data_IF_250802891232
#
_entry.id   IF_250802891232
#
_cell.length_a   1.000
_cell.length_b   1.000
_cell.length_c   1.000
_cell.angle_alpha   90.00
_cell.angle_beta   90.00
_cell.angle_gamma   90.00
#
_symmetry.space_group_name_H-M   'P 1'
#
loop_
_entity.id
_entity.type
_entity.pdbx_description
1 polymer ?
#
# COMPACT_ATOMS: atom_id res chain seq x y z
N UNK A 1 -10.05 35.12 52.06
CA UNK A 1 -10.37 33.81 51.32
C UNK A 1 -11.53 33.94 50.17
N UNK A 2 -11.36 33.75 49.15
CA UNK A 2 -10.27 32.64 48.36
C UNK A 2 -9.57 33.56 46.98
N UNK A 3 -8.50 33.09 46.98
CA UNK A 3 -7.75 33.24 45.83
C UNK A 3 -8.19 32.29 44.42
N UNK A 4 -9.16 32.48 43.56
CA UNK A 4 -9.17 31.68 42.49
C UNK A 4 -7.94 31.42 41.91
N UNK A 5 -7.13 29.90 41.78
CA UNK A 5 -6.04 29.67 40.68
C UNK A 5 -6.85 29.24 39.31
N UNK A 6 -6.42 30.45 37.93
CA UNK A 6 -6.72 30.39 37.09
C UNK A 6 -5.47 29.01 36.43
N UNK A 7 -6.48 27.81 36.71
CA UNK A 7 -5.68 26.66 36.11
C UNK A 7 -5.10 27.17 34.54
N UNK A 8 -4.01 27.61 34.01
CA UNK A 8 -3.22 27.94 32.87
C UNK A 8 -3.41 26.85 31.67
N UNK A 9 -4.31 26.79 30.79
CA UNK A 9 -4.70 25.54 29.97
C UNK A 9 -3.77 25.88 29.12
N UNK A 10 -2.51 24.41 28.79
CA UNK A 10 -1.29 24.65 28.58
C UNK A 10 -1.81 24.27 26.71
N UNK A 11 -1.10 24.84 26.01
CA UNK A 11 -1.47 24.98 24.49
C UNK A 11 -1.56 24.06 23.78
N UNK A 12 -2.07 23.96 22.94
CA UNK A 12 -2.79 22.25 22.58
C UNK A 12 -1.11 21.49 21.75
N UNK A 13 -0.75 20.67 22.58
CA UNK A 13 0.27 20.21 22.20
C UNK A 13 0.18 19.42 20.70
N UNK A 14 1.34 20.16 20.06
CA UNK A 14 0.97 19.83 18.29
C UNK A 14 1.23 18.14 18.05
N UNK A 15 0.45 17.26 17.12
CA UNK A 15 0.79 16.12 17.15
C UNK A 15 1.62 16.11 16.13
N UNK A 16 2.43 14.70 16.28
CA UNK A 16 3.45 14.19 15.59
C UNK A 16 2.89 13.57 14.43
N UNK A 17 3.80 13.64 13.42
CA UNK A 17 3.39 13.08 11.86
C UNK A 17 2.65 11.58 12.34
N UNK A 18 3.25 10.69 12.86
CA UNK A 18 2.55 9.41 13.70
C UNK A 18 1.39 9.20 14.13
N UNK A 19 1.06 10.05 15.01
CA UNK A 19 -0.24 10.66 15.40
C UNK A 19 -1.30 10.80 14.44
N UNK A 20 -0.73 11.66 13.22
CA UNK A 20 -1.89 12.45 12.43
C UNK A 20 -1.97 11.19 12.20
N UNK A 21 -1.07 10.05 11.23
CA UNK A 21 -1.15 9.30 10.63
C UNK A 21 -2.42 7.96 11.15
N UNK A 22 -2.33 8.41 12.40
CA UNK A 22 -3.06 6.75 13.38
C UNK A 22 -4.33 7.27 13.36
N UNK A 23 -4.51 8.81 13.43
CA UNK A 23 -5.92 8.62 13.03
C UNK A 23 -6.80 8.62 11.87
N UNK A 24 -6.12 8.45 10.95
CA UNK A 24 -6.39 8.30 9.64
C UNK A 24 -6.38 6.65 9.69
N UNK A 25 -6.07 5.71 10.38
CA UNK A 25 -6.03 4.08 9.92
C UNK A 25 -7.43 3.76 10.04
N UNK A 26 -8.33 3.72 10.35
CA UNK A 26 -9.76 3.80 10.23
C UNK A 26 -10.39 3.96 8.74
N UNK A 27 -9.72 5.22 7.66
CA UNK A 27 -10.11 5.19 6.45
C UNK A 27 -9.09 4.49 5.71
N UNK A 28 -8.24 4.17 5.67
CA UNK A 28 -6.89 3.49 5.38
C UNK A 28 -7.87 1.98 5.50
N UNK A 29 -7.98 1.64 6.45
CA UNK A 29 -9.03 -0.23 6.19
C UNK A 29 -9.99 -0.16 5.73
N UNK A 30 -10.96 1.17 5.42
CA UNK A 30 -12.13 1.20 4.64
C UNK A 30 -11.62 1.26 3.30
N UNK A 31 -10.54 1.58 3.01
CA UNK A 31 -9.88 2.22 1.69
C UNK A 31 -9.78 0.56 1.22
N UNK A 32 -8.88 0.09 1.96
CA UNK A 32 -8.55 -1.29 1.61
C UNK A 32 -9.70 -2.79 1.40
N UNK A 33 -11.11 -2.31 1.96
CA UNK A 33 -12.02 -2.88 1.98
C UNK A 33 -12.86 -2.74 0.47
N UNK A 34 -12.26 -1.64 0.04
CA UNK A 34 -12.91 -1.47 -1.44
C UNK A 34 -12.72 -2.38 -2.16
N UNK A 35 -13.47 -2.93 -3.29
CA UNK A 35 -13.72 -3.72 -4.30
C UNK A 35 -13.90 -2.86 -5.50
N UNK A 36 -12.69 -2.13 -6.24
CA UNK A 36 -12.94 -1.54 -6.84
C UNK A 36 -11.86 -2.00 -8.86
N UNK A 37 -12.47 -1.95 -9.55
CA UNK A 37 -11.94 -2.59 -10.54
C UNK A 37 -11.26 -1.51 -11.56
N UNK A 38 -9.64 -1.59 -11.65
CA UNK A 38 -9.15 -0.82 -11.66
C UNK A 38 -8.33 -0.80 -13.77
N UNK A 39 -8.43 -0.41 -14.49
CA UNK A 39 -7.77 -0.54 -15.95
C UNK A 39 -5.94 -0.28 -15.48
N UNK A 40 -5.59 0.61 -14.68
CA UNK A 40 -4.55 0.70 -14.53
C UNK A 40 -2.95 -0.66 -15.10
N UNK A 41 -2.88 -0.58 -15.67
CA UNK A 41 -1.27 -1.71 -15.64
C UNK A 41 -0.34 -1.38 -14.92
N UNK A 42 0.68 -1.73 -14.57
CA UNK A 42 1.78 -1.89 -13.83
C UNK A 42 2.97 -1.11 -15.09
N UNK A 43 3.26 0.42 -14.64
CA UNK A 43 4.49 0.97 -15.45
C UNK A 43 5.62 -0.21 -15.10
N UNK A 44 6.55 -0.51 -16.62
CA UNK A 44 7.80 -1.24 -16.28
C UNK A 44 8.70 -0.47 -16.24
N UNK A 45 9.86 -0.65 -14.74
CA UNK A 45 10.72 -0.50 -14.75
C UNK A 45 11.65 0.25 -16.13
N UNK A 46 11.71 1.07 -16.50
CA UNK A 46 13.01 1.30 -17.64
C UNK A 46 14.44 1.03 -17.82
N UNK A 47 15.20 0.61 -18.10
CA UNK A 47 16.46 -0.35 -18.28
C UNK A 47 16.47 -1.76 -18.02
N UNK A 48 17.61 -2.11 -18.99
CA UNK A 48 18.22 -3.88 -18.93
C UNK A 48 18.89 -4.29 -17.78
N UNK A 49 19.48 -3.44 -16.94
CA UNK A 49 20.37 -3.81 -15.68
C UNK A 49 19.64 -3.44 -14.29
N UNK A 50 19.77 -4.15 -13.18
CA UNK A 50 18.94 -3.57 -11.71
C UNK A 50 19.42 -2.14 -11.74
N UNK A 51 20.73 -1.73 -11.30
CA UNK A 51 20.81 -0.27 -11.21
C UNK A 51 20.36 0.51 -12.07
N UNK A 52 20.02 0.49 -13.45
CA UNK A 52 19.75 1.51 -14.29
C UNK A 52 17.94 1.23 -13.79
N UNK A 53 17.31 0.35 -13.57
CA UNK A 53 16.06 0.76 -12.97
C UNK A 53 15.88 0.74 -12.26
N UNK A 54 16.30 1.14 -10.91
CA UNK A 54 16.60 1.28 -10.03
C UNK A 54 16.67 2.59 -9.83
N UNK A 55 17.76 3.54 -10.68
CA UNK A 55 18.14 4.36 -10.68
C UNK A 55 17.17 5.72 -11.89
N UNK A 56 16.13 5.12 -12.62
CA UNK A 56 15.05 5.75 -13.48
C UNK A 56 14.28 5.30 -11.74
N UNK A 57 13.68 4.54 -11.59
CA UNK A 57 12.76 4.75 -10.62
C UNK A 57 13.10 5.75 -9.60
N UNK A 58 14.43 5.81 -8.68
CA UNK A 58 14.32 7.17 -8.03
C UNK A 58 14.48 8.18 -8.72
N UNK A 59 15.14 8.81 -10.24
CA UNK A 59 15.26 9.53 -11.17
C UNK A 59 13.10 10.61 -10.74
N UNK A 60 12.46 9.53 -11.58
CA UNK A 60 11.09 9.70 -11.31
C UNK A 60 10.08 9.98 -10.14
N UNK A 61 10.53 8.97 -9.16
CA UNK A 61 10.19 9.55 -7.73
C UNK A 61 10.68 11.25 -7.42
N UNK A 62 11.46 11.39 -8.04
CA UNK A 62 11.95 13.15 -7.74
C UNK A 62 11.34 13.89 -8.34
N UNK A 63 10.23 13.47 -9.24
CA UNK A 63 9.52 14.72 -10.01
C UNK A 63 8.41 14.89 -9.22
N UNK A 64 7.92 16.48 -9.09
CA UNK A 64 7.36 17.11 -8.32
C UNK A 64 5.96 17.02 -8.72
N UNK A 65 5.66 16.80 -9.87
CA UNK A 65 4.33 16.93 -10.78
C UNK A 65 4.24 14.97 -10.96
N UNK A 66 4.61 14.32 -10.33
CA UNK A 66 4.14 12.94 -10.68
C UNK A 66 2.97 12.16 -10.06
N UNK A 67 1.75 11.81 -11.13
CA UNK A 67 1.05 11.27 -10.08
C UNK A 67 0.98 10.23 -9.37
N UNK A 68 0.17 10.58 -8.64
CA UNK A 68 -0.02 10.25 -7.05
C UNK A 68 0.02 8.37 -7.12
N UNK A 69 -1.08 7.80 -8.07
CA UNK A 69 -1.06 6.49 -8.69
C UNK A 69 0.58 5.87 -9.20
N UNK A 70 0.90 6.59 -10.65
CA UNK A 70 2.53 6.25 -10.53
C UNK A 70 3.28 6.35 -9.81
N UNK A 71 3.39 7.44 -9.02
CA UNK A 71 4.33 7.24 -7.66
C UNK A 71 4.31 5.99 -6.64
N UNK A 72 2.87 6.01 -6.35
CA UNK A 72 2.49 4.43 -5.57
C UNK A 72 3.00 3.13 -6.27
N UNK A 73 3.02 3.07 -7.65
CA UNK A 73 3.54 1.90 -8.40
C UNK A 73 4.98 1.71 -8.72
N UNK A 74 5.89 2.96 -9.18
CA UNK A 74 7.39 3.46 -8.65
C UNK A 74 7.80 2.68 -7.10
N UNK A 75 7.03 2.83 -6.26
CA UNK A 75 7.57 2.18 -4.97
C UNK A 75 7.22 1.05 -5.06
N UNK A 76 6.34 0.30 -5.57
CA UNK A 76 6.05 -1.03 -5.38
C UNK A 76 7.24 -1.46 -6.18
N UNK A 77 7.67 -1.21 -7.71
CA UNK A 77 9.00 -1.55 -8.31
C UNK A 77 10.34 -1.34 -7.63
N UNK A 78 10.34 -0.29 -6.89
CA UNK A 78 11.15 -0.09 -5.59
C UNK A 78 11.36 -1.09 -4.94
N UNK A 79 10.50 -1.18 -4.23
CA UNK A 79 10.57 -2.27 -3.03
C UNK A 79 10.55 -3.72 -3.28
N UNK A 80 10.24 -4.07 -4.83
CA UNK A 80 10.17 -5.26 -5.00
C UNK A 80 11.89 -5.69 -5.44
N UNK A 81 12.58 -4.69 -5.55
CA UNK A 81 13.83 -4.55 -5.67
C UNK A 81 14.92 -4.59 -4.43
N UNK A 82 13.95 -4.61 -3.35
CA UNK A 82 14.83 -4.54 -2.18
C UNK A 82 15.99 -5.54 -1.58
N UNK A 83 16.08 -6.63 -2.42
CA UNK A 83 16.46 -7.76 -1.92
C UNK A 83 18.37 -7.26 -3.37
N UNK A 84 18.35 -6.92 -3.84
CA UNK A 84 19.44 -6.72 -4.79
C UNK A 84 20.63 -5.67 -4.46
N UNK A 85 21.81 -6.36 -4.70
CA UNK A 85 22.85 -5.04 -3.79
C UNK A 85 22.84 -3.73 -3.96
N UNK A 86 22.63 -3.22 -5.61
CA UNK A 86 22.94 -2.14 -5.82
C UNK A 86 21.40 -1.20 -4.96
N UNK A 87 20.70 -1.87 -4.27
CA UNK A 87 19.30 -1.25 -4.27
C UNK A 87 19.42 0.04 -3.21
N UNK A 88 20.62 0.29 -2.00
CA UNK A 88 20.48 1.04 -1.02
C UNK A 88 21.47 1.83 -2.05
N UNK A 89 22.33 1.56 -2.11
CA UNK A 89 23.46 2.64 -2.63
C UNK A 89 23.12 3.67 -3.65
N UNK A 90 21.84 3.05 -4.62
CA UNK A 90 21.28 3.80 -5.88
C UNK A 90 20.05 4.97 -5.26
N UNK A 91 18.93 4.43 -4.16
CA UNK A 91 18.73 5.58 -3.36
C UNK A 91 18.99 6.40 -2.61
N UNK A 92 20.01 6.23 -1.66
CA UNK A 92 20.86 6.91 -0.90
C UNK A 92 21.47 8.06 -1.62
N UNK A 93 21.94 7.59 -3.15
CA UNK A 93 22.50 8.50 -3.95
C UNK A 93 21.56 9.48 -4.80
N UNK A 94 20.34 9.34 -4.39
CA UNK A 94 19.25 10.14 -4.98
C UNK A 94 18.60 11.02 -3.93
N UNK A 95 18.22 10.39 -2.44
CA UNK A 95 17.72 11.04 -1.86
C UNK A 95 18.06 11.09 -0.42
N UNK A 96 19.74 11.45 -0.15
CA UNK A 96 20.33 11.61 0.97
C UNK A 96 20.12 11.67 2.01
N UNK A 97 19.13 12.49 2.40
CA UNK A 97 18.51 13.45 3.61
C UNK A 97 16.85 12.20 3.45
N UNK A 98 16.92 11.62 2.99
CA UNK A 98 14.99 11.21 2.68
C UNK A 98 14.98 9.20 2.65
N UNK A 99 16.53 8.97 2.18
CA UNK A 99 16.59 7.42 1.81
C UNK A 99 16.06 6.39 2.66
N UNK A 100 15.85 6.48 4.13
CA UNK A 100 15.30 5.48 4.97
C UNK A 100 13.90 5.47 4.83
N UNK A 101 13.14 6.98 4.69
CA UNK A 101 11.62 6.76 4.69
C UNK A 101 11.40 6.40 3.26
N UNK A 102 12.37 6.77 1.94
CA UNK A 102 12.15 6.31 0.67
C UNK A 102 12.07 4.60 0.71
N UNK A 103 13.33 3.85 1.27
CA UNK A 103 13.19 2.12 1.27
C UNK A 103 12.00 2.12 2.27
N UNK A 104 11.50 2.49 3.32
CA UNK A 104 10.63 1.62 4.17
C UNK A 104 9.43 1.85 3.89
N UNK A 105 9.18 3.34 3.03
CA UNK A 105 7.64 3.20 2.00
C UNK A 105 7.95 1.89 0.97
N UNK A 106 8.50 2.29 0.10
CA UNK A 106 8.64 0.97 -1.05
C UNK A 106 8.75 -0.15 -0.10
N UNK A 107 9.68 -0.87 0.49
CA UNK A 107 9.15 -2.14 1.44
C UNK A 107 7.78 -2.48 1.86
N UNK A 108 7.09 -1.03 2.69
CA UNK A 108 5.70 -1.25 2.76
C UNK A 108 4.73 -1.31 2.31
N UNK A 109 4.72 -0.15 0.80
CA UNK A 109 3.98 -0.53 -0.26
C UNK A 109 4.34 -1.85 -1.29
N UNK A 110 5.53 -2.41 -1.14
CA UNK A 110 5.54 -4.00 -2.06
C UNK A 110 4.63 -4.80 -0.86
N UNK A 111 4.80 -5.33 0.07
CA UNK A 111 4.35 -5.88 1.30
C UNK A 111 2.77 -5.86 1.24
N UNK A 112 2.28 -4.67 1.29
CA UNK A 112 1.05 -4.24 1.32
C UNK A 112 0.36 -4.71 0.18
N UNK A 113 0.91 -4.55 -1.27
CA UNK A 113 0.42 -4.66 -2.67
C UNK A 113 0.34 -6.28 -2.98
N UNK A 114 1.61 -6.95 -2.83
CA UNK A 114 1.88 -8.25 -2.85
C UNK A 114 0.55 -8.54 -1.84
N UNK A 115 0.27 -8.28 -0.49
CA UNK A 115 -0.90 -9.15 0.01
C UNK A 115 -2.27 -8.78 -0.77
N UNK A 116 -2.83 -7.59 -0.54
CA UNK A 116 -4.13 -7.27 -1.52
C UNK A 116 -4.15 -7.41 -2.55
N UNK A 117 -3.30 -7.38 -3.48
CA UNK A 117 -3.05 -7.36 -4.79
C UNK A 117 -3.14 -5.94 -5.48
N UNK A 118 -2.06 -5.61 -6.50
CA UNK A 118 -1.75 -4.19 -6.86
C UNK A 118 -2.98 -3.24 -7.67
N UNK A 119 -3.91 -3.97 -8.10
CA UNK A 119 -4.92 -3.44 -8.49
C UNK A 119 -5.81 -2.45 -7.42
N UNK A 120 -6.24 -3.45 -6.41
CA UNK A 120 -7.03 -3.08 -5.64
C UNK A 120 -6.43 -2.19 -4.82
N UNK A 121 -5.28 -1.79 -4.57
CA UNK A 121 -4.37 -0.54 -4.17
C UNK A 121 -4.10 0.65 -4.74
N UNK A 122 -3.92 0.36 -6.11
CA UNK A 122 -3.40 1.47 -7.25
C UNK A 122 -5.35 2.11 -7.22
N UNK A 123 -6.43 2.02 -6.77
CA UNK A 123 -7.93 2.77 -6.23
C UNK A 123 -7.65 3.91 -5.14
N UNK A 124 -7.02 2.83 -4.19
CA UNK A 124 -6.56 3.83 -2.64
C UNK A 124 -6.01 4.99 -2.74
N UNK A 125 -6.60 6.17 -2.34
CA UNK A 125 -5.81 7.21 -2.52
C UNK A 125 -5.82 7.98 -1.22
N UNK A 126 -6.19 7.21 -0.44
CA UNK A 126 -5.66 7.75 1.03
C UNK A 126 -4.31 7.35 1.54
N UNK A 127 -4.28 5.66 1.38
CA UNK A 127 -2.93 5.59 1.65
C UNK A 127 -1.62 6.34 0.74
N UNK A 128 -0.43 7.23 1.12
CA UNK A 128 0.56 7.29 0.42
C UNK A 128 1.71 6.90 1.10
N UNK A 129 2.65 6.75 0.06
CA UNK A 129 4.00 6.59 0.73
C UNK A 129 4.65 7.08 1.99
N UNK A 130 4.24 8.69 2.11
CA UNK A 130 4.59 9.35 3.38
C UNK A 130 4.14 8.80 4.20
N UNK A 131 2.43 8.43 4.52
CA UNK A 131 1.50 7.77 5.34
C UNK A 131 2.61 6.61 5.94
N UNK A 132 2.87 5.75 4.83
CA UNK A 132 3.40 4.14 5.31
C UNK A 132 4.96 4.40 5.97
N UNK A 133 5.96 5.70 5.65
CA UNK A 133 6.63 5.92 5.98
C UNK A 133 7.28 5.93 7.44
N UNK A 134 6.00 7.04 7.62
CA UNK A 134 5.91 7.26 9.15
C UNK A 134 5.05 7.12 10.06
N UNK A 135 4.49 5.95 9.50
CA UNK A 135 3.36 5.55 10.68
C UNK A 135 3.90 4.42 11.76
N UNK A 136 3.36 3.98 12.69
CA UNK A 136 3.59 3.35 13.52
C UNK A 136 3.67 2.18 12.90
N UNK A 137 4.52 0.92 13.21
CA UNK A 137 4.75 -0.60 13.02
C UNK A 137 3.12 -1.23 13.26
N UNK A 138 2.38 -0.90 14.89
CA UNK A 138 1.74 -1.40 15.03
C UNK A 138 0.49 -1.18 14.02
N UNK A 139 0.16 -0.08 13.24
CA UNK A 139 -0.40 0.60 12.71
C UNK A 139 -0.20 -0.08 11.31
N UNK A 140 0.65 -0.16 10.70
CA UNK A 140 0.90 -1.21 9.59
C UNK A 140 0.47 -2.33 9.34
N UNK A 141 1.19 -2.98 10.70
CA UNK A 141 0.49 -4.45 11.20
C UNK A 141 -1.09 -5.04 10.56
N UNK A 142 -1.46 -3.67 11.42
CA UNK A 142 -2.90 -3.82 11.07
C UNK A 142 -3.44 -4.13 9.76
N UNK A 143 -3.56 -2.47 8.67
CA UNK A 143 -3.22 -2.73 7.45
C UNK A 143 -3.03 -3.93 6.57
N UNK A 144 -1.92 -4.82 6.89
CA UNK A 144 -1.51 -5.98 6.25
C UNK A 144 -2.21 -7.08 6.68
N UNK A 145 -2.45 -6.91 7.97
CA UNK A 145 -3.67 -7.94 8.24
C UNK A 145 -4.96 -7.78 7.81
N UNK A 146 -5.52 -6.70 7.66
CA UNK A 146 -6.92 -6.38 6.69
C UNK A 146 -6.48 -6.57 5.31
N UNK A 147 -5.23 -6.52 4.50
CA UNK A 147 -5.50 -6.61 3.13
C UNK A 147 -5.15 -7.96 3.45
N UNK A 148 -4.48 -9.17 4.05
CA UNK A 148 -4.85 -10.46 3.49
C UNK A 148 -6.00 -10.94 3.85
N UNK A 149 -6.63 -10.24 4.91
CA UNK A 149 -8.02 -10.61 5.19
C UNK A 149 -9.40 -10.30 3.88
N UNK A 150 -8.85 -9.51 3.53
CA UNK A 150 -9.59 -9.38 1.81
C UNK A 150 -9.49 -9.86 0.92
N UNK A 151 -8.22 -10.28 0.84
CA UNK A 151 -8.13 -11.44 -0.33
C UNK A 151 -8.15 -12.65 -0.03
N UNK A 152 -8.17 -13.39 1.65
CA UNK A 152 -8.46 -14.77 1.60
C UNK A 152 -10.06 -14.65 1.28
N UNK A 153 -10.94 -13.49 1.74
CA UNK A 153 -12.91 -13.59 1.20
C UNK A 153 -13.05 -13.63 0.31
N UNK A 154 -11.96 -12.64 -0.60
CA UNK A 154 -12.79 -13.11 -1.79
C UNK A 154 -12.09 -13.88 -2.74
N UNK A 155 -10.79 -15.32 -2.27
CA UNK A 155 -10.53 -15.85 -3.31
C UNK A 155 -11.74 -17.37 -2.31
N UNK A 156 -11.72 -16.85 -0.98
CA UNK A 156 -12.87 -17.91 -0.89
C UNK A 156 -14.68 -18.09 -1.15
N UNK A 157 -14.92 -16.43 -1.40
CA UNK A 157 -16.10 -16.22 -2.55
C UNK A 157 -15.61 -16.96 -3.73
N UNK A 158 -14.71 -16.71 -4.69
CA UNK A 158 -14.37 -17.11 -6.26
C UNK A 158 -14.76 -18.87 -6.15
N UNK A 159 -14.05 -19.26 -4.99
CA UNK A 159 -14.08 -20.58 -4.97
C UNK A 159 -15.30 -20.76 -4.65
N UNK A 160 -16.30 -20.89 -3.81
CA UNK A 160 -17.39 -21.22 -3.52
C UNK A 160 -18.56 -20.40 -4.52
N UNK A 161 -17.89 -19.69 -5.71
CA UNK A 161 -19.08 -19.36 -6.86
C UNK A 161 -18.39 -20.92 -7.95
N UNK A 162 -17.51 -21.20 -7.90
CA UNK A 162 -16.64 -21.85 -8.96
C UNK A 162 -17.55 -23.38 -8.55
N UNK A 163 -17.22 -24.10 -7.68
CA UNK A 163 -18.06 -24.72 -6.75
C UNK A 163 -19.91 -25.26 -7.10
N UNK A 164 -20.46 -23.87 -7.07
CA UNK A 164 -21.67 -23.85 -7.13
C UNK A 164 -22.06 -23.96 -8.43
N UNK A 165 -21.12 -23.17 -9.44
CA UNK A 165 -21.41 -23.65 -10.54
C UNK A 165 -20.97 -25.08 -11.61
N UNK A 166 -19.90 -25.78 -11.07
CA UNK A 166 -20.06 -26.94 -11.46
C UNK A 166 -20.93 -27.57 -10.85
N UNK A 167 -21.11 -27.88 -9.78
CA UNK A 167 -22.65 -28.71 -9.48
C UNK A 167 -23.87 -28.23 -10.41
N UNK A 168 -24.04 -27.35 -10.14
CA UNK A 168 -25.46 -26.99 -11.47
C UNK A 168 -25.24 -27.46 -12.85
N UNK A 169 -23.72 -27.70 -12.76
CA UNK A 169 -23.86 -27.73 -14.68
C UNK A 169 -24.18 -29.52 -14.61
N UNK A 170 -23.21 -30.40 -13.42
CA UNK A 170 -23.40 -31.86 -13.35
C UNK A 170 -25.02 -32.00 -12.88
N UNK A 171 -25.75 -31.33 -12.36
CA UNK A 171 -27.07 -31.60 -12.51
C UNK A 171 -27.95 -31.29 -13.60
N UNK A 172 -27.72 -30.24 -14.29
CA UNK A 172 -28.06 -30.33 -15.77
C UNK A 172 -27.72 -31.40 -16.75
N UNK A 173 -26.25 -32.39 -16.48
CA UNK A 173 -26.31 -33.36 -17.43
C UNK A 173 -27.02 -34.73 -16.85
N UNK A 174 -26.85 -34.39 -15.08
CA UNK A 174 -28.21 -36.04 -14.96
C UNK A 174 -29.72 -35.72 -15.04
N UNK A 175 -30.19 -34.14 -15.89
CA UNK A 175 -31.11 -34.50 -15.87
C UNK A 175 -31.76 -34.58 -17.69
N UNK A 176 -30.79 -34.18 -18.38
CA UNK A 176 -30.59 -33.88 -19.73
C UNK A 176 -30.09 -35.71 -20.21
N UNK A 177 -30.57 -36.72 -19.49
CA UNK A 177 -30.07 -37.94 -19.74
C UNK A 177 -29.54 -38.39 -21.38
N UNK A 178 -28.19 -38.52 -21.02
CA UNK A 178 -27.30 -39.19 -22.04
C UNK A 178 -26.91 -40.75 -21.05
#
# INVERSE_FOLDING_TARGET
>A
MKKYLERSASPPRRLTDAQRIHSKIPKFLEDLQRREETTLQLEEAIGNTCPEQIRFLCESLGQTDLNPNISLQYYYLLGEKSNEECWEFEIQGKFPTKFRNVQKAAQLIYNLYTCRGLTNLLVTQTITPNALARMYDEDFNLLLHEARTQKFQENAELIYLYDTFAGAQEQEWEYVGI
#
